data_IF_236117607020
#
_entry.id   IF_236117607020
#
_cell.length_a   1.000
_cell.length_b   1.000
_cell.length_c   1.000
_cell.angle_alpha   90.00
_cell.angle_beta   90.00
_cell.angle_gamma   90.00
#
_symmetry.space_group_name_H-M   'P 1'
#
loop_
_entity.id
_entity.type
_entity.pdbx_description
1 polymer ?
#
# COMPACT_ATOMS: atom_id res chain seq x y z
N UNK A 1 2.05 4.89 -40.35
CA UNK A 1 1.70 5.56 -38.80
C UNK A 1 2.30 4.30 -37.75
N UNK A 2 3.49 4.22 -37.02
CA UNK A 2 3.62 3.64 -36.48
C UNK A 2 2.95 3.93 -35.13
N UNK A 3 2.32 3.25 -33.98
CA UNK A 3 1.80 3.52 -32.91
C UNK A 3 2.67 3.48 -32.08
N UNK A 4 2.86 4.31 -31.66
CA UNK A 4 4.36 4.77 -29.99
C UNK A 4 3.33 3.41 -29.24
N UNK A 5 3.87 2.39 -28.87
CA UNK A 5 3.25 1.55 -27.46
C UNK A 5 3.85 2.13 -26.42
N UNK A 6 3.30 3.25 -25.96
CA UNK A 6 3.30 3.67 -24.74
C UNK A 6 2.92 3.09 -23.66
N UNK A 7 3.77 1.78 -22.90
CA UNK A 7 4.29 1.03 -22.10
C UNK A 7 4.52 1.86 -21.04
N UNK A 8 3.82 2.70 -20.45
CA UNK A 8 4.22 3.36 -19.36
C UNK A 8 4.08 2.48 -17.90
N UNK A 9 5.43 2.14 -18.06
CA UNK A 9 5.58 0.54 -16.73
C UNK A 9 5.19 0.64 -15.84
N UNK A 10 3.94 0.42 -15.45
CA UNK A 10 2.86 0.10 -14.57
C UNK A 10 3.22 -1.23 -14.28
N UNK A 11 4.63 -1.47 -13.35
CA UNK A 11 4.76 -2.78 -12.36
C UNK A 11 3.74 -3.49 -12.79
N UNK A 12 4.03 -4.90 -12.84
CA UNK A 12 3.19 -6.11 -12.92
C UNK A 12 2.50 -5.90 -11.03
N UNK A 13 1.43 -5.23 -10.26
CA UNK A 13 1.10 -5.17 -9.05
C UNK A 13 0.83 -6.39 -8.52
N UNK A 14 1.08 -7.27 -7.99
CA UNK A 14 0.34 -8.45 -7.58
C UNK A 14 -0.53 -7.87 -6.24
N UNK A 15 -1.98 -7.99 -6.54
CA UNK A 15 -3.19 -7.41 -6.28
C UNK A 15 -3.95 -8.47 -5.13
N UNK A 16 -3.56 -9.74 -4.97
CA UNK A 16 -3.95 -10.71 -4.05
C UNK A 16 -3.97 -9.69 -2.76
N UNK A 17 -5.12 -9.89 -1.59
CA UNK A 17 -5.05 -8.91 -0.60
C UNK A 17 -4.78 -10.63 0.49
N UNK A 18 -4.96 -11.36 0.08
CA UNK A 18 -4.48 -12.88 1.06
C UNK A 18 -2.89 -12.81 1.09
N UNK A 19 -2.46 -11.57 0.77
CA UNK A 19 -0.75 -11.75 0.60
C UNK A 19 -0.53 -10.98 2.02
N UNK A 20 -1.56 -10.14 2.57
CA UNK A 20 -1.32 -9.57 3.70
C UNK A 20 -1.63 -9.91 4.38
N UNK A 21 -0.72 -9.50 5.67
CA UNK A 21 -1.58 -10.06 7.35
C UNK A 21 -2.70 -9.38 7.77
N UNK A 22 -3.40 -9.40 9.04
CA UNK A 22 -3.99 -8.80 9.07
C UNK A 22 -3.80 -7.17 9.86
N UNK A 23 -2.35 -6.91 10.46
CA UNK A 23 -1.91 -5.52 10.79
C UNK A 23 -1.65 -4.78 9.45
N UNK A 24 -0.97 -5.53 8.25
CA UNK A 24 -0.75 -5.18 7.06
C UNK A 24 -2.40 -4.05 6.99
N UNK A 25 -3.26 -5.06 6.48
CA UNK A 25 -4.53 -4.57 6.45
C UNK A 25 -5.25 -3.38 6.83
N UNK A 26 -4.93 -3.18 8.56
CA UNK A 26 -4.77 -2.08 8.91
C UNK A 26 -4.37 -0.62 8.83
N UNK A 27 -3.22 -0.85 8.34
CA UNK A 27 -2.25 0.03 8.04
C UNK A 27 -2.67 0.58 6.26
N UNK A 28 -2.88 -0.61 5.62
CA UNK A 28 -3.38 0.11 4.58
C UNK A 28 -5.23 1.21 4.16
N UNK A 29 -5.63 0.41 5.66
CA UNK A 29 -7.00 1.09 5.42
C UNK A 29 -6.77 2.38 5.91
N UNK A 30 -5.73 2.64 7.03
CA UNK A 30 -5.65 3.69 7.19
C UNK A 30 -4.73 4.93 6.49
N UNK A 31 -3.83 4.55 4.87
CA UNK A 31 -3.09 4.83 4.46
C UNK A 31 -3.56 6.32 3.92
N UNK A 32 -4.78 6.92 4.32
CA UNK A 32 -4.85 8.28 4.24
C UNK A 32 -4.62 9.24 4.79
N UNK A 33 -3.80 8.64 5.99
CA UNK A 33 -3.26 9.54 7.44
C UNK A 33 -1.73 9.11 7.12
N UNK A 34 -1.04 10.69 7.75
CA UNK A 34 0.29 10.20 8.17
C UNK A 34 1.08 9.17 8.86
N UNK A 35 1.78 8.37 8.52
CA UNK A 35 2.42 7.19 9.08
C UNK A 35 2.24 7.40 10.89
N UNK A 36 2.62 8.66 11.22
CA UNK A 36 2.74 8.97 12.72
C UNK A 36 1.16 8.83 13.46
N UNK A 37 0.48 9.74 12.37
CA UNK A 37 -1.14 9.00 13.15
C UNK A 37 -1.74 7.51 13.19
N UNK A 38 -1.13 7.01 11.65
CA UNK A 38 -1.47 5.90 11.57
C UNK A 38 -1.05 4.98 13.02
N UNK A 39 -0.06 5.25 13.31
CA UNK A 39 0.59 4.58 14.66
C UNK A 39 0.25 5.03 15.83
N UNK A 40 -0.25 6.45 16.40
CA UNK A 40 -1.02 6.47 17.16
C UNK A 40 -2.48 5.79 17.22
N UNK A 41 -3.26 5.99 15.97
CA UNK A 41 -4.39 5.27 16.04
C UNK A 41 -4.03 3.92 15.84
N UNK A 42 -3.11 3.19 15.29
CA UNK A 42 -3.08 1.77 15.75
C UNK A 42 -2.11 1.55 17.42
N UNK A 43 -2.17 2.35 18.10
CA UNK A 43 -1.47 2.13 19.27
C UNK A 43 -0.21 1.95 18.92
N UNK A 44 1.13 1.66 18.22
CA UNK A 44 2.46 1.10 17.66
C UNK A 44 3.20 1.95 17.76
N UNK A 45 4.19 1.63 17.57
CA UNK A 45 5.42 2.80 17.53
C UNK A 45 5.34 2.93 15.99
N UNK A 46 6.07 4.30 15.70
CA UNK A 46 6.24 5.31 14.24
C UNK A 46 7.73 3.73 13.74
N UNK A 47 8.28 3.20 14.18
CA UNK A 47 9.17 2.73 13.62
C UNK A 47 8.24 1.12 13.24
N UNK A 48 7.24 0.80 14.04
CA UNK A 48 6.97 -0.43 13.93
C UNK A 48 6.16 -0.35 11.92
N UNK A 49 5.14 0.59 12.11
CA UNK A 49 4.55 1.17 10.67
C UNK A 49 4.95 1.43 9.75
N UNK A 50 6.64 1.52 9.99
CA UNK A 50 7.72 1.58 9.00
C UNK A 50 8.40 0.21 8.41
N UNK A 51 8.26 -0.57 9.53
CA UNK A 51 8.29 -1.71 9.22
C UNK A 51 7.34 -2.74 8.42
N UNK A 52 6.15 -2.53 8.61
CA UNK A 52 5.13 -3.00 7.77
C UNK A 52 4.76 -3.00 6.54
N UNK A 53 5.15 -0.99 6.86
CA UNK A 53 5.23 -0.65 5.37
C UNK A 53 6.31 -0.85 4.15
N UNK A 54 7.05 -1.30 5.18
CA UNK A 54 8.32 -2.19 4.12
C UNK A 54 8.22 -3.42 3.53
N UNK A 55 7.51 -4.45 4.75
CA UNK A 55 6.77 -5.38 4.52
C UNK A 55 5.90 -5.39 2.93
N UNK A 56 5.06 -4.08 3.73
CA UNK A 56 3.90 -4.25 2.61
C UNK A 56 4.49 -3.99 0.98
N UNK A 57 5.57 -3.60 0.98
CA UNK A 57 5.57 -2.81 -0.45
C UNK A 57 6.71 -3.57 -0.86
N UNK A 58 7.38 -4.94 -0.07
CA UNK A 58 8.28 -6.08 -0.58
C UNK A 58 6.88 -7.08 -1.41
N UNK A 59 5.49 -7.22 -0.36
CA UNK A 59 4.53 -7.98 -0.69
C UNK A 59 3.88 -7.97 -2.14
N UNK A 60 3.35 -6.55 -2.07
CA UNK A 60 2.51 -5.69 -3.09
C UNK A 60 3.46 -5.27 -4.74
N UNK A 61 4.77 -5.34 -4.56
CA UNK A 61 5.77 -4.31 -5.43
C UNK A 61 5.39 -2.62 -5.22
N UNK A 62 4.58 -2.32 -4.77
CA UNK A 62 4.40 -0.59 -4.46
C UNK A 62 5.47 -0.05 -4.00
N UNK A 63 5.53 1.11 -4.27
CA UNK A 63 7.04 2.21 -4.34
C UNK A 63 6.59 3.47 -3.49
N UNK A 64 5.20 3.85 -3.44
CA UNK A 64 4.82 4.85 -2.96
C UNK A 64 3.50 4.83 -2.25
N UNK A 65 3.43 5.77 -1.23
CA UNK A 65 2.14 5.85 -0.27
C UNK A 65 1.02 6.26 -1.39
N UNK A 66 1.21 6.71 -2.29
CA UNK A 66 -0.10 6.86 -3.45
C UNK A 66 -0.50 5.56 -3.70
N UNK A 67 0.56 4.65 -4.36
CA UNK A 67 -0.05 3.32 -4.53
C UNK A 67 -0.72 2.76 -3.91
N UNK A 68 -0.08 2.66 -2.73
CA UNK A 68 -0.86 1.92 -1.58
C UNK A 68 -1.83 2.49 -0.88
N UNK A 69 -2.59 3.68 -1.01
CA UNK A 69 -3.83 4.21 -1.01
C UNK A 69 -4.62 3.78 -1.99
N UNK A 70 -4.38 3.96 -3.46
CA UNK A 70 -4.91 3.07 -4.52
C UNK A 70 -4.99 1.93 -4.48
N UNK A 71 -4.45 1.17 -3.87
CA UNK A 71 -4.23 -0.57 -3.63
C UNK A 71 -5.33 -0.53 -2.67
N UNK A 72 -5.78 0.26 -1.98
CA UNK A 72 -6.63 0.15 -0.50
C UNK A 72 -7.81 0.42 -0.99
N UNK A 73 -7.99 1.79 -2.05
CA UNK A 73 -9.28 1.83 -2.42
C UNK A 73 -9.67 0.38 -3.68
N UNK A 74 -8.87 0.07 -4.61
CA UNK A 74 -9.13 -0.73 -5.36
C UNK A 74 -9.83 -2.05 -4.36
N UNK A 75 -9.27 -2.21 -3.49
CA UNK A 75 -9.56 -3.87 -2.66
C UNK A 75 -10.58 -3.17 -1.71
N UNK A 76 -11.38 -2.15 -1.56
CA UNK A 76 -12.24 -1.98 -0.30
C UNK A 76 -11.66 -2.14 0.79
N UNK A 77 -11.11 -1.70 1.48
CA UNK A 77 -10.27 -1.51 2.52
C UNK A 77 -10.60 0.18 3.01
N UNK A 78 -10.15 0.58 1.99
CA UNK A 78 -10.48 2.45 2.07
C UNK A 78 -11.72 2.72 1.05
N UNK A 79 -12.96 3.10 2.71
CA UNK A 79 -14.20 3.71 1.90
C UNK A 79 -14.19 5.31 1.38
#
# INVERSE_FOLDING_TARGET
MNQLITNYGVPEINFEVGILTKREIEIVERSLLPDKNIAWDLNISYYTVLSHLKSIRQKTGLQDGRQLVYFGIKKGLIN
#
